data_IF_412816427608
#
_entry.id   IF_412816427608
#
_cell.length_a   1.000
_cell.length_b   1.000
_cell.length_c   1.000
_cell.angle_alpha   90.00
_cell.angle_beta   90.00
_cell.angle_gamma   90.00
#
_symmetry.space_group_name_H-M   'P 1'
#
loop_
_entity.id
_entity.type
_entity.pdbx_description
1 polymer ?
#
# COMPACT_ATOMS: atom_id res chain seq x y z
N UNK A 1 27.32 10.60 -21.27
CA UNK A 1 26.81 9.67 -20.61
C UNK A 1 25.19 9.81 -21.46
N UNK A 2 24.73 9.08 -22.54
CA UNK A 2 22.92 9.26 -22.65
C UNK A 2 22.58 9.00 -21.45
N UNK A 3 21.48 9.79 -21.28
CA UNK A 3 20.52 10.03 -19.90
C UNK A 3 19.78 9.10 -20.46
N UNK A 4 19.43 7.74 -19.68
CA UNK A 4 18.40 6.34 -19.79
C UNK A 4 16.94 7.12 -19.86
N UNK A 5 16.57 7.47 -20.91
CA UNK A 5 15.12 8.07 -21.09
C UNK A 5 14.24 7.16 -19.82
N UNK A 6 13.20 7.99 -18.53
CA UNK A 6 12.67 6.95 -18.24
C UNK A 6 11.62 6.10 -18.52
N UNK A 7 11.40 4.88 -18.29
CA UNK A 7 10.80 4.16 -18.85
C UNK A 7 9.34 4.19 -17.83
N UNK A 8 8.75 5.03 -17.13
CA UNK A 8 7.64 5.19 -16.73
C UNK A 8 6.62 6.10 -17.18
N UNK A 9 7.68 6.94 -18.23
CA UNK A 9 7.21 7.51 -19.51
C UNK A 9 6.41 7.09 -20.57
N UNK A 10 6.37 5.77 -20.58
CA UNK A 10 5.10 4.53 -21.60
C UNK A 10 3.70 4.93 -20.69
N UNK A 11 3.37 5.36 -19.52
CA UNK A 11 2.25 4.99 -18.58
C UNK A 11 1.39 6.06 -18.88
N UNK A 12 1.82 7.33 -20.27
CA UNK A 12 0.95 8.53 -19.87
C UNK A 12 0.96 9.13 -18.63
N UNK A 13 2.09 9.32 -17.68
CA UNK A 13 1.88 10.19 -16.60
C UNK A 13 2.06 11.49 -16.56
N UNK A 14 1.54 12.21 -15.87
CA UNK A 14 1.92 13.66 -16.02
C UNK A 14 3.53 13.90 -15.81
N UNK A 15 4.42 14.74 -17.08
CA UNK A 15 5.52 15.19 -16.92
C UNK A 15 6.21 15.30 -15.65
N UNK A 16 5.88 16.23 -14.51
CA UNK A 16 5.95 16.31 -12.96
C UNK A 16 6.24 14.97 -12.06
N UNK A 17 5.23 13.86 -12.43
CA UNK A 17 5.48 12.51 -12.19
C UNK A 17 6.71 12.20 -12.31
N UNK A 18 6.78 11.96 -13.45
CA UNK A 18 8.40 11.27 -14.36
C UNK A 18 9.40 12.13 -13.76
N UNK A 19 9.10 13.23 -13.75
CA UNK A 19 10.78 14.12 -13.04
C UNK A 19 10.28 13.62 -11.38
N UNK A 20 9.98 14.00 -10.79
CA UNK A 20 9.69 13.21 -9.46
C UNK A 20 10.12 12.05 -9.48
N UNK A 21 9.74 10.74 -9.98
CA UNK A 21 10.31 9.67 -10.08
C UNK A 21 12.31 9.63 -10.82
N UNK A 22 12.06 10.08 -11.33
CA UNK A 22 13.42 10.58 -11.83
C UNK A 22 14.46 10.83 -10.59
N UNK A 23 14.42 11.75 -10.11
CA UNK A 23 15.03 12.40 -8.46
C UNK A 23 14.67 11.37 -7.45
N UNK A 24 14.08 10.30 -7.91
CA UNK A 24 13.86 9.09 -6.24
C UNK A 24 14.48 8.25 -7.25
N UNK A 25 15.02 8.04 -8.35
CA UNK A 25 15.76 7.00 -8.90
C UNK A 25 15.44 5.53 -9.29
N UNK A 26 13.29 5.89 -9.75
CA UNK A 26 12.83 5.12 -10.77
C UNK A 26 13.13 5.49 -11.94
N UNK A 27 13.68 4.69 -12.44
CA UNK A 27 14.06 4.81 -13.87
C UNK A 27 13.08 3.60 -14.29
N UNK A 28 13.09 2.66 -14.12
CA UNK A 28 13.32 1.07 -15.01
C UNK A 28 11.31 0.44 -13.88
N UNK A 29 10.22 0.43 -14.34
CA UNK A 29 9.50 -0.31 -13.90
C UNK A 29 9.59 -1.83 -13.33
N UNK A 30 9.01 -2.31 -12.18
CA UNK A 30 9.12 -3.67 -12.03
C UNK A 30 8.19 -4.27 -12.53
N UNK A 31 8.43 -5.79 -12.86
CA UNK A 31 7.00 -6.76 -13.63
C UNK A 31 6.03 -6.05 -12.78
N UNK A 32 5.71 -6.19 -11.13
CA UNK A 32 4.06 -5.64 -11.25
C UNK A 32 3.93 -4.45 -11.09
N UNK A 33 4.93 -3.38 -11.52
CA UNK A 33 4.40 -1.67 -11.76
C UNK A 33 4.28 -2.11 -13.34
N UNK A 34 4.92 -2.60 -14.44
CA UNK A 34 4.67 -2.58 -15.68
C UNK A 34 2.95 -2.78 -15.97
N UNK A 35 2.93 -4.19 -15.79
CA UNK A 35 1.45 -5.00 -15.53
C UNK A 35 0.37 -3.71 -15.11
N UNK A 36 0.30 -3.78 -13.62
CA UNK A 36 -1.04 -2.64 -12.93
C UNK A 36 -1.00 -1.61 -13.05
N UNK A 37 0.62 -0.67 -13.54
CA UNK A 37 0.10 0.76 -13.13
C UNK A 37 -0.49 1.15 -14.64
N UNK A 38 -1.15 0.72 -15.69
CA UNK A 38 -1.81 1.47 -16.45
C UNK A 38 -3.20 0.55 -16.57
N UNK A 39 -3.36 -0.23 -15.42
CA UNK A 39 -4.84 -0.77 -15.71
C UNK A 39 -5.26 0.48 -14.27
N UNK A 40 -4.94 0.78 -13.35
CA UNK A 40 -4.81 1.38 -12.10
C UNK A 40 -4.76 2.79 -12.85
N UNK A 41 -4.42 3.43 -13.92
CA UNK A 41 -4.35 4.42 -14.42
C UNK A 41 -6.13 5.16 -15.40
N UNK A 42 -5.86 3.48 -15.69
CA UNK A 42 -7.37 3.59 -16.47
C UNK A 42 -8.77 3.35 -15.77
N UNK A 43 -8.58 3.42 -14.45
CA UNK A 43 -9.60 3.27 -13.51
C UNK A 43 -10.37 2.13 -13.14
N UNK A 44 -9.71 1.26 -13.84
CA UNK A 44 -9.83 -0.23 -13.00
C UNK A 44 -9.71 -0.79 -11.56
N UNK A 45 -10.44 -1.70 -11.24
CA UNK A 45 -9.99 -2.33 -9.87
C UNK A 45 -9.19 -3.71 -10.23
N UNK A 46 -8.15 -3.62 -8.95
CA UNK A 46 -6.93 -4.13 -9.36
C UNK A 46 -6.82 -5.53 -8.09
N UNK A 47 -6.35 -6.31 -8.53
CA UNK A 47 -6.06 -7.40 -7.43
C UNK A 47 -4.46 -7.31 -7.92
N UNK A 48 -3.91 -7.28 -7.42
CA UNK A 48 -2.06 -7.67 -7.43
C UNK A 48 -1.33 -8.96 -6.32
N UNK A 49 -1.37 -9.83 -6.66
CA UNK A 49 -0.94 -11.15 -6.00
C UNK A 49 0.82 -10.87 -6.09
N UNK A 50 1.66 -10.87 -5.21
CA UNK A 50 2.88 -10.49 -5.35
C UNK A 50 3.43 -10.36 -3.77
N UNK A 51 4.58 -11.13 -3.50
CA UNK A 51 5.81 -10.90 -2.70
C UNK A 51 5.99 -9.33 -2.16
N UNK A 52 6.50 -9.44 -0.93
CA UNK A 52 6.97 -7.75 -0.46
C UNK A 52 8.42 -7.59 -0.88
N UNK A 53 8.53 -6.71 -1.12
CA UNK A 53 9.41 -6.31 -1.92
C UNK A 53 9.53 -5.89 -3.31
N UNK A 54 8.39 -6.51 -4.07
CA UNK A 54 8.41 -6.94 -5.40
C UNK A 54 7.96 -5.20 -5.78
N UNK A 55 7.74 -3.89 -5.22
CA UNK A 55 7.67 -2.95 -5.97
C UNK A 55 6.18 -2.06 -5.88
N UNK A 56 5.15 -3.03 -5.27
CA UNK A 56 3.46 -3.02 -4.89
C UNK A 56 3.70 -1.57 -4.18
N UNK A 57 4.09 -1.21 -3.33
CA UNK A 57 4.04 0.17 -2.77
C UNK A 57 4.04 1.07 -3.94
N UNK A 58 4.87 1.50 -4.85
CA UNK A 58 4.93 2.81 -6.06
C UNK A 58 3.63 2.11 -7.01
N UNK A 59 3.47 0.90 -7.01
CA UNK A 59 2.35 0.29 -8.47
C UNK A 59 1.02 1.03 -7.83
N UNK A 60 0.25 1.15 -6.56
CA UNK A 60 -0.42 2.02 -6.46
C UNK A 60 0.19 3.67 -5.84
N UNK A 61 0.93 3.98 -5.26
CA UNK A 61 0.89 5.37 -5.30
C UNK A 61 1.49 6.09 -6.23
N UNK A 62 2.04 5.84 -7.32
CA UNK A 62 2.25 6.46 -8.78
C UNK A 62 0.73 7.08 -9.19
N UNK A 63 0.05 6.12 -10.03
CA UNK A 63 -1.56 6.43 -10.50
C UNK A 63 -2.35 7.17 -9.18
N UNK A 64 -2.17 6.75 -8.24
CA UNK A 64 -2.51 7.78 -7.14
C UNK A 64 -2.72 9.36 -7.68
N UNK A 65 -1.14 9.38 -7.48
CA UNK A 65 -0.82 10.79 -7.12
C UNK A 65 -0.74 11.56 -8.42
N UNK A 66 -0.82 10.99 -9.34
CA UNK A 66 -0.94 11.18 -10.78
C UNK A 66 -2.07 12.14 -10.78
N UNK A 67 -3.46 11.09 -10.31
CA UNK A 67 -4.95 11.42 -10.41
C UNK A 67 -5.20 12.62 -8.76
N UNK A 68 -4.38 12.65 -8.57
CA UNK A 68 -4.79 13.65 -7.81
C UNK A 68 -5.76 14.95 -8.07
N UNK A 69 -6.74 15.67 -7.42
CA UNK A 69 -6.69 16.78 -8.00
C UNK A 69 -6.52 17.50 -6.42
N UNK A 70 -5.28 18.40 -7.58
CA UNK A 70 -4.15 19.74 -6.75
C UNK A 70 -5.39 20.32 -5.90
N UNK A 71 -4.48 21.38 -4.68
CA UNK A 71 -5.50 22.15 -3.94
C UNK A 71 -6.20 21.88 -3.25
N UNK A 72 -6.96 20.74 -2.98
CA UNK A 72 -7.78 20.10 -2.74
C UNK A 72 -8.02 20.07 -0.95
N UNK A 73 -8.81 20.12 -0.03
CA UNK A 73 -8.75 19.75 1.22
C UNK A 73 -9.79 18.84 1.52
N UNK A 74 -9.97 18.22 1.10
CA UNK A 74 -10.40 16.10 1.45
C UNK A 74 -9.74 15.28 0.99
N UNK A 75 -10.17 14.18 1.20
CA UNK A 75 -9.50 12.51 0.99
C UNK A 75 -9.91 12.39 -0.12
N UNK A 76 -8.88 12.02 -0.83
CA UNK A 76 -8.91 11.71 -2.09
C UNK A 76 -8.52 10.04 -2.47
N UNK A 77 -7.66 9.71 -1.74
CA UNK A 77 -7.18 8.39 -1.87
C UNK A 77 -7.03 7.44 -0.10
N UNK A 78 -7.47 6.21 0.37
CA UNK A 78 -7.16 5.85 2.03
C UNK A 78 -6.43 4.60 1.23
N UNK A 79 -5.11 4.53 1.86
CA UNK A 79 -4.58 3.01 2.45
C UNK A 79 -4.27 2.73 3.23
N UNK A 80 -5.11 1.18 3.47
CA UNK A 80 -5.34 0.27 4.90
C UNK A 80 -4.03 -0.49 4.83
N UNK A 81 -3.58 -0.86 5.78
CA UNK A 81 -2.30 -1.71 6.06
C UNK A 81 -2.59 -2.55 7.48
N UNK A 82 -1.68 -3.83 7.55
CA UNK A 82 -2.27 -4.34 9.10
C UNK A 82 -1.62 -3.83 10.22
N UNK A 83 -0.27 -3.45 10.00
CA UNK A 83 0.69 -2.85 10.39
C UNK A 83 0.93 -1.54 10.54
N UNK A 84 0.97 -1.04 11.95
CA UNK A 84 1.52 0.28 12.33
C UNK A 84 3.25 0.33 11.19
N UNK A 85 3.93 -0.29 11.43
CA UNK A 85 5.38 -0.58 10.37
C UNK A 85 5.47 0.34 9.39
N UNK A 86 4.28 -1.21 8.68
CA UNK A 86 3.82 -0.63 7.21
C UNK A 86 3.44 0.52 6.90
N UNK A 87 2.15 1.17 7.68
CA UNK A 87 1.75 2.38 7.38
C UNK A 87 3.09 3.18 7.62
N UNK A 88 4.03 3.21 8.41
CA UNK A 88 5.07 4.30 8.08
C UNK A 88 5.75 4.03 7.56
N UNK A 89 6.70 2.82 6.83
CA UNK A 89 7.00 2.26 5.38
C UNK A 89 6.42 3.35 4.03
N UNK A 90 5.26 2.77 3.93
CA UNK A 90 4.07 3.88 2.87
C UNK A 90 4.04 4.82 3.20
N UNK A 91 4.07 5.59 3.85
CA UNK A 91 3.93 7.11 4.36
C UNK A 91 5.66 7.49 4.13
N UNK A 92 6.37 6.91 4.67
CA UNK A 92 7.80 7.77 4.06
C UNK A 92 7.87 7.37 2.47
N UNK A 93 7.38 6.76 1.92
CA UNK A 93 7.88 6.55 0.90
C UNK A 93 6.60 6.84 -0.49
N UNK A 94 5.42 7.83 0.30
CA UNK A 94 4.88 8.68 -0.28
C UNK A 94 5.54 9.80 0.20
N UNK A 95 5.72 10.31 1.06
CA UNK A 95 6.16 11.64 1.28
C UNK A 95 7.64 11.46 0.36
N UNK A 96 8.34 10.90 0.15
CA UNK A 96 9.81 11.26 -0.29
C UNK A 96 9.73 11.44 -2.04
N UNK A 97 8.47 10.91 -2.45
CA UNK A 97 7.55 10.91 -3.55
C UNK A 97 7.14 12.22 -4.00
N UNK A 98 6.21 12.53 -2.92
CA UNK A 98 5.65 13.96 -2.94
C UNK A 98 6.35 14.82 -3.00
N UNK A 99 7.30 15.14 -2.41
CA UNK A 99 8.31 16.32 -1.85
C UNK A 99 9.17 16.32 -2.97
N UNK A 100 8.99 15.66 -4.11
CA UNK A 100 9.75 15.95 -5.30
C UNK A 100 8.75 16.37 -6.39
N UNK A 101 7.58 16.88 -6.08
CA UNK A 101 6.83 17.76 -6.90
C UNK A 101 6.45 19.10 -6.73
N UNK A 102 6.31 19.61 -7.73
CA UNK A 102 6.42 21.27 -7.97
C UNK A 102 5.21 21.71 -6.81
N UNK A 103 4.57 21.02 -6.44
CA UNK A 103 3.32 21.01 -5.84
C UNK A 103 3.14 20.68 -4.66
N UNK A 104 1.95 20.75 -3.38
CA UNK A 104 2.17 20.15 -2.15
C UNK A 104 0.82 19.39 -2.44
N UNK A 105 1.21 18.36 -2.06
CA UNK A 105 0.37 16.67 -1.89
C UNK A 105 0.41 16.38 -0.06
N UNK A 106 -1.04 16.73 0.62
CA UNK A 106 -0.81 16.14 2.16
C UNK A 106 -1.00 14.87 2.32
N UNK A 107 -0.21 14.64 2.92
CA UNK A 107 -0.30 12.76 3.70
C UNK A 107 -0.15 12.89 5.05
N UNK A 108 -1.24 12.10 5.61
CA UNK A 108 -1.05 11.72 6.94
C UNK A 108 -1.12 10.34 7.20
N UNK A 109 -0.49 9.61 8.03
CA UNK A 109 -0.82 8.67 9.05
C UNK A 109 -1.21 8.65 9.73
N UNK A 110 -2.10 7.92 10.09
CA UNK A 110 -3.13 7.41 10.90
C UNK A 110 -3.27 5.67 12.01
N UNK A 111 -2.41 5.40 12.74
CA UNK A 111 -1.99 4.47 13.42
C UNK A 111 -2.50 4.59 14.85
N UNK A 112 -2.51 2.61 15.52
CA UNK A 112 -3.07 2.91 16.70
C UNK A 112 -2.04 3.66 17.75
N UNK A 113 -2.19 3.61 19.11
CA UNK A 113 -1.25 3.76 19.91
C UNK A 113 -0.61 5.48 20.03
N UNK A 114 -1.24 6.24 18.77
CA UNK A 114 -0.86 7.49 19.03
C UNK A 114 -1.82 8.63 19.64
N UNK A 115 -1.56 9.33 19.95
CA UNK A 115 -2.53 10.71 20.65
C UNK A 115 -3.91 10.93 20.07
N UNK A 116 -5.22 10.26 19.91
CA UNK A 116 -5.92 10.25 18.99
C UNK A 116 -6.80 11.75 19.05
N UNK A 117 -6.73 12.42 20.52
CA UNK A 117 -6.97 13.76 20.44
C UNK A 117 -6.30 15.06 19.37
N UNK A 118 -5.15 14.94 19.35
CA UNK A 118 -4.27 15.36 18.47
C UNK A 118 -4.41 14.92 16.86
N UNK A 119 -4.57 13.78 16.41
CA UNK A 119 -5.36 13.32 15.22
C UNK A 119 -6.33 14.04 15.08
N UNK A 120 -7.48 14.10 15.95
CA UNK A 120 -8.77 14.54 15.89
C UNK A 120 -8.57 16.19 15.08
N UNK A 121 -8.05 16.90 16.46
CA UNK A 121 -7.28 18.32 16.39
C UNK A 121 -6.65 18.63 14.57
N UNK A 122 -6.14 17.87 14.39
CA UNK A 122 -5.25 17.72 12.56
C UNK A 122 -6.50 17.61 11.59
N UNK A 123 -7.28 17.05 12.16
CA UNK A 123 -8.64 16.60 11.21
C UNK A 123 -9.41 18.00 11.19
N UNK A 124 -9.75 18.53 12.21
CA UNK A 124 -10.69 19.39 12.56
C UNK A 124 -10.47 20.60 11.11
N UNK A 125 -8.71 20.61 11.43
CA UNK A 125 -8.21 22.13 10.57
C UNK A 125 -8.21 21.61 9.28
N UNK A 126 -7.44 20.98 8.49
CA UNK A 126 -6.82 20.10 7.21
C UNK A 126 -7.75 18.72 6.90
N UNK A 127 -8.32 18.34 6.13
CA UNK A 127 -8.29 16.82 6.01
C UNK A 127 -7.33 16.55 4.80
N UNK A 128 -6.53 15.29 4.83
CA UNK A 128 -5.29 15.28 3.96
C UNK A 128 -6.19 14.49 3.06
N UNK A 129 -4.86 14.83 1.65
CA UNK A 129 -5.67 14.21 0.70
C UNK A 129 -5.08 12.70 0.42
N UNK A 130 -3.86 12.26 0.99
CA UNK A 130 -4.24 10.52 1.29
C UNK A 130 -3.70 10.24 2.12
N UNK A 131 -4.64 9.04 3.20
CA UNK A 131 -4.38 8.78 4.33
C UNK A 131 -3.97 7.72 3.70
N UNK A 132 -2.98 7.06 5.02
CA UNK A 132 -2.31 6.06 5.15
C UNK A 132 -2.54 5.20 6.55
N UNK A 133 -2.75 3.99 6.83
CA UNK A 133 -2.77 3.85 8.40
C UNK A 133 -3.55 2.23 8.78
N UNK A 134 -3.55 1.91 9.82
CA UNK A 134 -4.20 0.98 9.91
C UNK A 134 -5.48 1.07 9.80
N UNK A 135 -6.45 -0.23 9.42
CA UNK A 135 -8.05 -0.16 9.71
C UNK A 135 -8.51 0.02 10.65
N UNK A 136 -8.08 -0.16 12.27
CA UNK A 136 -9.13 0.01 13.40
C UNK A 136 -8.51 1.77 13.50
N UNK A 137 -7.72 2.02 13.72
CA UNK A 137 -7.08 3.90 13.97
C UNK A 137 -8.33 4.29 12.56
N UNK A 138 -7.93 4.59 11.31
CA UNK A 138 -9.01 4.91 10.56
C UNK A 138 -10.65 4.85 10.60
N UNK A 139 -11.36 3.55 11.25
CA UNK A 139 -12.76 3.85 11.54
C UNK A 139 -12.78 4.47 12.87
N UNK A 140 -11.93 4.27 14.27
CA UNK A 140 -12.19 5.35 15.21
C UNK A 140 -12.56 6.47 14.56
N UNK A 141 -11.71 6.91 13.47
CA UNK A 141 -11.71 8.51 13.25
C UNK A 141 -12.99 8.82 12.11
N UNK A 142 -13.49 7.81 11.66
CA UNK A 142 -14.34 8.18 10.36
C UNK A 142 -15.54 7.81 11.63
N UNK A 143 -15.76 6.88 12.11
CA UNK A 143 -16.74 6.97 13.37
C UNK A 143 -17.28 7.73 14.49
N UNK A 144 -15.76 8.41 14.49
CA UNK A 144 -16.17 9.82 15.29
C UNK A 144 -16.37 11.37 14.51
N UNK A 145 -16.77 11.23 13.22
CA UNK A 145 -16.97 11.92 12.45
C UNK A 145 -15.82 13.17 12.07
N UNK A 146 -14.63 12.86 12.89
CA UNK A 146 -13.29 13.77 12.31
C UNK A 146 -12.65 13.64 10.95
N UNK A 147 -12.80 12.20 10.27
CA UNK A 147 -12.33 12.40 8.97
C UNK A 147 -13.24 11.57 8.08
N UNK A 148 -13.53 12.72 6.49
CA UNK A 148 -14.38 12.82 6.16
C UNK A 148 -14.23 11.81 5.05
N UNK A 149 -14.08 10.80 4.36
CA UNK A 149 -14.54 10.32 3.52
C UNK A 149 -15.28 9.67 2.11
N UNK A 150 -16.01 11.10 2.08
CA UNK A 150 -17.25 11.24 0.86
C UNK A 150 -16.42 11.75 -0.06
N UNK A 151 -15.42 12.07 -0.49
CA UNK A 151 -14.56 12.55 -1.59
C UNK A 151 -13.65 11.70 -2.13
N UNK A 152 -13.66 10.49 -1.50
CA UNK A 152 -12.63 9.08 -1.59
C UNK A 152 -12.75 8.40 -3.41
N UNK A 153 -11.59 9.03 -3.89
CA UNK A 153 -11.61 8.35 -5.56
C UNK A 153 -11.08 6.83 -5.31
N UNK A 154 -9.98 6.35 -4.39
CA UNK A 154 -9.38 5.27 -4.52
C UNK A 154 -8.89 4.55 -2.85
N UNK A 155 -9.42 3.32 -2.73
CA UNK A 155 -8.81 2.45 -1.67
C UNK A 155 -8.60 1.48 -2.08
N UNK A 156 -6.88 1.33 -1.41
CA UNK A 156 -6.23 0.45 -0.70
C UNK A 156 -6.17 -0.30 -0.15
N UNK A 157 -6.18 -1.59 -0.24
CA UNK A 157 -5.98 -2.48 1.17
C UNK A 157 -4.66 -3.21 0.55
N UNK A 158 -3.55 -3.18 1.27
CA UNK A 158 -2.34 -3.51 1.39
C UNK A 158 -2.00 -4.98 2.61
N UNK A 159 -1.45 -5.65 1.94
CA UNK A 159 -1.18 -7.06 2.74
C UNK A 159 -2.78 -7.60 2.78
N UNK A 160 -3.47 -7.99 2.02
CA UNK A 160 -5.31 -8.19 2.72
C UNK A 160 -4.82 -9.66 3.31
N UNK A 161 -3.99 -10.00 3.05
CA UNK A 161 -4.17 -11.98 3.85
C UNK A 161 -3.88 -11.57 5.14
N UNK A 162 -2.32 -10.57 5.49
CA UNK A 162 -2.11 -10.27 6.85
C UNK A 162 -3.77 -9.44 7.64
N UNK A 163 -3.95 -8.99 6.92
CA UNK A 163 -5.59 -7.82 6.94
C UNK A 163 -6.52 -8.89 7.37
N UNK A 164 -6.96 -9.90 6.38
CA UNK A 164 -7.87 -10.91 7.16
C UNK A 164 -7.05 -11.72 8.73
N UNK A 165 -5.94 -12.34 8.62
CA UNK A 165 -5.37 -13.13 9.78
C UNK A 165 -5.58 -12.47 10.98
N UNK A 166 -5.11 -10.69 10.74
CA UNK A 166 -5.62 -10.27 12.04
C UNK A 166 -6.73 -9.82 12.42
N UNK A 167 -7.71 -10.18 11.57
CA UNK A 167 -9.28 -9.68 12.20
C UNK A 167 -9.28 -8.48 11.43
N UNK A 168 -9.24 -7.76 10.60
CA UNK A 168 -9.45 -6.30 10.19
C UNK A 168 -10.37 -6.10 9.44
N UNK A 169 -10.97 -6.95 8.83
CA UNK A 169 -11.50 -6.80 7.55
C UNK A 169 -13.13 -6.38 8.16
N UNK A 170 -13.46 -6.63 9.17
CA UNK A 170 -14.61 -5.78 9.14
C UNK A 170 -14.29 -4.07 9.82
N UNK A 171 -13.44 -3.98 10.01
CA UNK A 171 -13.07 -2.51 10.36
C UNK A 171 -13.05 -1.95 8.75
N UNK A 172 -11.97 -2.93 7.65
CA UNK A 172 -11.88 -2.03 6.13
C UNK A 172 -13.28 -2.06 5.86
N UNK A 173 -14.34 -3.46 5.69
CA UNK A 173 -15.72 -2.87 5.76
C UNK A 173 -16.24 -1.55 5.98
N UNK A 174 -16.83 -1.55 7.25
CA UNK A 174 -16.95 -0.15 8.02
C UNK A 174 -16.28 1.41 7.46
N UNK A 175 -15.14 0.69 6.86
CA UNK A 175 -14.07 1.91 6.30
C UNK A 175 -14.79 2.77 4.63
N UNK A 176 -15.07 0.93 4.16
CA UNK A 176 -15.64 1.24 2.42
C UNK A 176 -16.90 1.45 2.58
N UNK A 177 -17.47 1.63 3.44
CA UNK A 177 -18.97 1.71 3.51
C UNK A 177 -19.14 3.19 3.66
N UNK A 178 -18.43 3.76 4.53
CA UNK A 178 -18.10 5.32 4.70
C UNK A 178 -17.68 6.13 3.12
N UNK A 179 -17.59 5.16 2.11
CA UNK A 179 -16.84 6.10 0.86
C UNK A 179 -18.52 5.75 -0.03
N UNK A 180 -18.10 6.99 -0.90
CA UNK A 180 -18.42 6.86 -1.82
C UNK A 180 -19.19 5.47 -2.62
N UNK A 181 -20.03 5.26 -3.56
CA UNK A 181 -20.21 3.83 -3.91
C UNK A 181 -19.63 3.30 -4.93
N UNK A 182 -19.13 4.28 -5.83
CA UNK A 182 -18.42 3.65 -7.02
C UNK A 182 -16.96 4.67 -6.83
N UNK A 183 -15.95 3.96 -6.49
CA UNK A 183 -14.77 4.00 -5.95
C UNK A 183 -13.65 3.58 -6.64
N UNK A 184 -12.42 3.62 -6.97
CA UNK A 184 -11.37 2.12 -7.35
C UNK A 184 -11.31 1.64 -6.65
N UNK A 185 -10.84 0.59 -6.07
CA UNK A 185 -10.47 -0.70 -5.82
C UNK A 185 -9.23 -1.86 -5.53
N UNK A 186 -8.18 -1.37 -4.99
CA UNK A 186 -7.21 -1.84 -5.36
C UNK A 186 -6.59 -2.62 -4.05
N UNK A 187 -6.42 -4.18 -4.09
CA UNK A 187 -5.89 -5.18 -3.22
C UNK A 187 -4.83 -5.50 -3.11
N UNK A 188 -4.38 -5.69 -2.82
CA UNK A 188 -2.67 -6.24 -2.85
C UNK A 188 -2.48 -7.14 -1.80
N UNK A 189 -1.39 -8.64 -1.80
CA UNK A 189 -1.79 -9.57 -0.83
C UNK A 189 -0.34 -10.20 -1.23
N UNK A 190 -0.23 -11.51 -0.52
CA UNK A 190 1.13 -12.35 -1.30
C UNK A 190 0.38 -13.57 -1.46
N UNK A 191 -0.52 -13.90 -0.61
CA UNK A 191 -1.63 -15.28 -0.88
C UNK A 191 -2.69 -14.71 -1.14
N UNK A 192 -4.02 -15.91 -1.27
CA UNK A 192 -5.31 -14.74 -1.62
C UNK A 192 -6.09 -16.55 -0.92
N UNK A 193 -6.32 -16.40 0.26
CA UNK A 193 -7.09 -17.30 1.16
C UNK A 193 -8.94 -17.12 0.74
N UNK A 194 -9.29 -18.61 1.18
CA UNK A 194 -10.88 -18.48 0.69
C UNK A 194 -11.74 -17.61 1.21
N UNK A 195 -10.94 -17.11 2.33
CA UNK A 195 -11.87 -16.26 3.53
C UNK A 195 -11.60 -14.65 2.76
N UNK A 196 -10.64 -14.39 2.07
CA UNK A 196 -10.64 -12.95 1.04
C UNK A 196 -12.02 -12.78 0.27
N UNK A 197 -11.71 -14.05 -0.71
CA UNK A 197 -13.15 -14.00 -1.70
C UNK A 197 -14.50 -13.18 -1.67
N UNK A 198 -15.37 -13.45 -0.24
CA UNK A 198 -16.32 -12.63 -0.03
C UNK A 198 -16.42 -10.73 -0.02
N UNK A 199 -15.31 -10.63 0.52
CA UNK A 199 -14.81 -9.32 0.54
C UNK A 199 -14.56 -8.55 -0.51
N UNK A 200 -13.59 -9.40 -1.89
CA UNK A 200 -13.18 -9.22 -3.25
C UNK A 200 -14.20 -9.02 -3.85
N UNK A 201 -15.42 -9.87 -3.65
CA UNK A 201 -16.56 -9.82 -4.20
C UNK A 201 -17.33 -8.75 -4.18
N UNK A 202 -17.49 -8.34 -2.70
CA UNK A 202 -18.39 -6.80 -2.41
C UNK A 202 -17.42 -5.98 -3.14
N UNK A 203 -16.65 -5.79 -3.31
CA UNK A 203 -15.84 -4.02 -3.36
C UNK A 203 -14.95 -3.73 -4.36
N UNK A 204 -15.13 -4.97 -5.59
CA UNK A 204 -14.28 -5.10 -6.89
C UNK A 204 -15.27 -5.35 -7.91
N UNK A 205 -15.35 -4.26 -8.82
CA UNK A 205 -16.03 -4.85 -10.09
C UNK A 205 -14.72 -5.02 -11.36
N UNK A 206 -15.39 -6.20 -12.03
CA UNK A 206 -14.67 -6.69 -12.70
C UNK A 206 -12.93 -6.54 -12.73
N UNK A 207 -12.41 -6.71 -11.81
CA UNK A 207 -10.98 -6.69 -11.43
C UNK A 207 -10.31 -6.79 -12.23
N UNK A 208 -8.49 -6.61 -12.26
CA UNK A 208 -7.94 -7.19 -13.34
C UNK A 208 -6.80 -7.66 -12.27
N UNK A 209 -6.87 -8.83 -12.46
CA UNK A 209 -5.70 -9.80 -11.77
C UNK A 209 -4.70 -10.21 -12.11
N UNK A 210 -3.61 -9.67 -11.17
CA UNK A 210 -2.45 -10.03 -11.54
C UNK A 210 -1.65 -10.67 -10.68
N UNK A 211 -0.89 -12.22 -10.91
CA UNK A 211 -0.39 -12.65 -9.84
C UNK A 211 1.13 -12.46 -10.46
N UNK A 212 1.99 -12.04 -9.43
CA UNK A 212 3.15 -12.12 -10.29
C UNK A 212 4.26 -13.52 -9.78
N UNK A 213 4.31 -14.79 -10.74
CA UNK A 213 4.78 -15.66 -9.80
C UNK A 213 5.93 -14.86 -8.90
N UNK A 214 5.84 -15.92 -7.64
CA UNK A 214 7.18 -16.04 -6.67
C UNK A 214 7.73 -16.46 -7.66
N UNK A 215 8.92 -15.91 -7.80
CA UNK A 215 10.32 -16.64 -8.71
C UNK A 215 10.56 -17.51 -6.82
N UNK A 216 10.84 -18.50 -6.99
CA UNK A 216 10.96 -19.59 -5.63
C UNK A 216 12.49 -19.40 -5.60
N UNK A 217 13.07 -18.41 -5.49
CA UNK A 217 14.33 -18.02 -5.20
C UNK A 217 14.18 -17.37 -4.07
N UNK A 218 14.42 -18.08 -3.08
CA UNK A 218 15.32 -17.97 -1.94
C UNK A 218 16.52 -17.70 -2.80
N UNK A 219 16.91 -16.01 -2.39
CA UNK A 219 18.11 -15.13 -3.16
C UNK A 219 18.97 -15.85 -3.49
N UNK A 220 19.38 -16.39 -4.48
CA UNK A 220 20.83 -16.71 -4.83
C UNK A 220 21.87 -16.71 -3.87
N UNK A 221 21.92 -15.70 -2.99
CA UNK A 221 23.00 -14.63 -2.18
C UNK A 221 22.55 -15.84 -0.65
N UNK A 222 21.64 -16.47 -0.54
CA UNK A 222 20.98 -16.63 0.72
C UNK A 222 21.13 -17.98 0.89
N UNK A 223 22.81 -18.75 1.63
CA UNK A 223 22.78 -20.26 1.80
C UNK A 223 22.13 -20.81 2.56
N UNK A 224 21.03 -21.73 2.45
CA UNK A 224 19.99 -22.71 3.42
C UNK A 224 20.88 -24.06 3.80
N UNK A 225 20.72 -23.79 4.90
CA UNK A 225 20.71 -25.05 5.13
C UNK A 225 19.68 -25.71 6.01
N UNK A 226 19.38 -26.96 6.09
CA UNK A 226 17.97 -27.71 6.86
C UNK A 226 19.45 -28.46 8.11
N UNK A 227 19.02 -28.09 9.17
CA UNK A 227 19.11 -28.53 10.21
C UNK A 227 18.20 -29.46 10.63
N UNK A 228 18.40 -30.90 10.71
CA UNK A 228 17.49 -32.26 11.94
C UNK A 228 18.04 -31.90 13.09
N UNK A 229 17.03 -31.75 13.63
CA UNK A 229 17.07 -32.13 15.71
C UNK A 229 16.11 -33.06 15.77
N UNK A 230 16.93 -34.11 16.00
CA UNK A 230 16.35 -35.40 16.20
C UNK A 230 15.79 -35.46 17.84
N UNK A 231 14.81 -34.69 18.80
CA UNK A 231 14.60 -34.64 19.86
C UNK A 231 15.42 -33.42 20.98
N UNK A 232 15.97 -32.70 20.27
CA UNK A 232 16.85 -31.56 20.71
C UNK A 232 15.58 -30.36 21.09
N UNK A 233 15.32 -29.55 21.47
CA UNK A 233 14.71 -28.09 21.89
C UNK A 233 15.29 -27.46 20.88
N UNK A 234 14.43 -27.19 20.04
CA UNK A 234 14.74 -25.90 19.54
C UNK A 234 15.61 -24.88 19.37
N UNK A 235 15.29 -24.18 20.84
CA UNK A 235 15.80 -23.04 20.87
C UNK A 235 18.00 -23.47 21.71
N UNK A 236 17.57 -24.63 21.79
CA UNK A 236 19.08 -24.83 22.48
C UNK A 236 19.89 -25.13 21.04
N UNK A 237 19.58 -25.66 20.00
CA UNK A 237 19.85 -26.02 18.97
C UNK A 237 20.23 -24.43 18.20
N UNK A 238 19.31 -23.11 18.11
CA UNK A 238 19.41 -21.83 17.68
C UNK A 238 20.71 -21.53 18.55
N UNK A 239 20.86 -21.17 19.84
CA UNK A 239 21.62 -21.10 20.76
C UNK A 239 22.96 -21.57 20.46
N UNK A 240 22.89 -22.63 20.04
CA UNK A 240 24.40 -23.59 19.80
C UNK A 240 25.30 -22.92 18.67
N UNK A 241 24.02 -22.25 17.34
CA UNK A 241 24.48 -21.77 16.42
C UNK A 241 24.77 -20.69 16.53
N UNK A 242 24.15 -19.55 16.85
CA UNK A 242 24.39 -18.48 17.26
C UNK A 242 25.48 -17.88 18.24
N UNK A 243 26.27 -19.00 19.01
CA UNK A 243 27.53 -18.95 19.37
C UNK A 243 28.43 -19.15 18.69
N UNK A 244 28.57 -19.97 17.70
CA UNK A 244 29.65 -20.24 17.00
C UNK A 244 29.94 -19.20 15.74
N UNK A 245 28.91 -18.43 15.34
CA UNK A 245 29.03 -17.23 14.72
C UNK A 245 30.06 -16.18 15.66
#
# INVERSE_FOLDING_TARGET
MAEKANQFGQFNLKSDIISALTAIGFIQPTAVQAKLIPAVLQGHDVVGQSQTGSGKTHTFLIPIINQLEQGKNYVQAVITTPSRELASQITKAAKQFADKLPYEVTISEFVGGTDKLRQVKQLENNQPQIIIGTPGRIKDLVSSGALKLHAVKTLVVDEADMTLDMGFLNEVDYIAGAMPEKLQTLVFSATMPEKLKPFLKKYLDNPKFEAIPVSTVIAETIDNWLLATKSKDKNDVIYQILSIS
#
